data_IF_351290993332
#
_entry.id   IF_351290993332
#
_cell.length_a   1.000
_cell.length_b   1.000
_cell.length_c   1.000
_cell.angle_alpha   90.00
_cell.angle_beta   90.00
_cell.angle_gamma   90.00
#
_symmetry.space_group_name_H-M   'P 1'
#
loop_
_entity.id
_entity.type
_entity.pdbx_description
1 polymer ?
#
# COMPACT_ATOMS: atom_id res chain seq x y z
N UNK A 1 -13.59 -13.14 -14.72
CA UNK A 1 -12.51 -11.98 -14.55
C UNK A 1 -12.46 -11.30 -16.16
N UNK A 2 -11.19 -10.19 -16.10
CA UNK A 2 -11.60 -8.87 -17.29
C UNK A 2 -13.02 -8.15 -16.85
N UNK A 3 -12.43 -7.82 -16.05
CA UNK A 3 -14.19 -6.66 -15.54
C UNK A 3 -15.18 -7.20 -15.75
N UNK A 4 -15.31 -8.19 -14.99
CA UNK A 4 -16.14 -9.70 -14.87
C UNK A 4 -15.82 -10.32 -12.82
N UNK A 5 -16.61 -10.27 -11.57
CA UNK A 5 -16.13 -11.25 -10.21
C UNK A 5 -17.37 -12.65 -10.54
N UNK A 6 -17.49 -13.70 -10.17
CA UNK A 6 -18.39 -14.60 -10.77
C UNK A 6 -19.09 -14.21 -9.69
N UNK A 7 -18.91 -13.96 -8.20
CA UNK A 7 -20.36 -13.26 -6.97
C UNK A 7 -20.66 -12.13 -7.39
N UNK A 8 -20.30 -11.77 -8.58
CA UNK A 8 -20.19 -9.82 -8.70
C UNK A 8 -19.66 -8.97 -8.19
N UNK A 9 -20.12 -7.92 -8.57
CA UNK A 9 -19.17 -6.41 -7.62
C UNK A 9 -20.63 -6.13 -5.96
N UNK A 10 -19.61 -6.05 -4.90
CA UNK A 10 -20.28 -6.01 -3.86
C UNK A 10 -19.47 -5.52 -2.61
N UNK A 11 -20.00 -4.32 -1.94
CA UNK A 11 -19.47 -3.48 -1.41
C UNK A 11 -18.43 -3.03 -1.35
N UNK A 12 -16.86 -3.95 -1.03
CA UNK A 12 -15.55 -3.37 -1.62
C UNK A 12 -15.03 -3.98 -2.18
N UNK A 13 -15.28 -5.40 -2.22
CA UNK A 13 -15.05 -6.15 -3.79
C UNK A 13 -15.97 -5.85 -4.86
N UNK A 14 -14.99 -5.38 -5.76
CA UNK A 14 -15.12 -4.98 -7.21
C UNK A 14 -14.03 -5.58 -7.95
N UNK A 15 -14.77 -5.61 -9.83
CA UNK A 15 -13.96 -6.24 -10.61
C UNK A 15 -13.26 -4.92 -11.28
N UNK A 16 -13.75 -3.83 -10.76
CA UNK A 16 -12.97 -2.34 -11.46
C UNK A 16 -13.08 -1.16 -10.92
N UNK A 17 -11.80 -0.88 -11.01
CA UNK A 17 -11.69 0.90 -10.04
C UNK A 17 -11.56 1.71 -10.93
N UNK A 18 -12.15 2.77 -10.58
CA UNK A 18 -11.46 4.10 -11.49
C UNK A 18 -10.84 5.26 -10.78
N UNK A 19 -9.79 5.70 -10.63
CA UNK A 19 -8.99 6.93 -9.98
C UNK A 19 -9.61 8.19 -10.78
N UNK A 20 -10.49 8.72 -9.70
CA UNK A 20 -10.65 10.13 -10.17
C UNK A 20 -10.09 11.02 -9.20
N UNK A 21 -9.85 12.49 -9.49
CA UNK A 21 -9.20 13.55 -8.89
C UNK A 21 -9.99 13.43 -7.80
N UNK A 22 -8.91 13.26 -6.19
CA UNK A 22 -9.75 13.68 -5.17
C UNK A 22 -9.94 15.23 -4.59
N UNK A 23 -11.21 15.44 -4.09
CA UNK A 23 -11.32 16.88 -3.32
C UNK A 23 -10.01 17.35 -2.38
N UNK A 24 -9.23 16.70 -1.63
CA UNK A 24 -8.19 17.00 -1.32
C UNK A 24 -7.18 16.46 -1.77
N UNK A 25 -5.89 16.58 -1.79
CA UNK A 25 -5.07 16.23 -1.89
C UNK A 25 -4.55 15.14 -0.77
N UNK A 26 -3.72 13.73 -1.07
CA UNK A 26 -3.60 13.40 -0.20
C UNK A 26 -2.17 12.31 -0.71
N UNK A 27 -1.69 12.94 -2.09
CA UNK A 27 -0.32 12.54 -1.87
C UNK A 27 0.85 12.77 -1.02
N UNK A 28 2.10 11.94 -1.57
CA UNK A 28 3.53 11.87 -0.15
C UNK A 28 4.74 12.01 -1.54
N UNK A 29 5.07 12.85 -0.83
CA UNK A 29 6.91 13.02 -1.11
C UNK A 29 7.47 12.97 -0.13
N UNK A 30 8.72 11.88 -0.49
CA UNK A 30 10.23 11.64 0.19
C UNK A 30 10.58 13.11 1.32
N UNK A 31 10.67 12.96 1.95
CA UNK A 31 11.21 14.31 3.01
C UNK A 31 13.03 14.03 3.84
N UNK A 32 12.88 13.84 5.16
CA UNK A 32 13.98 13.36 4.91
C UNK A 32 14.36 11.89 5.50
N UNK A 33 15.27 11.36 5.70
CA UNK A 33 15.61 10.04 6.08
C UNK A 33 16.70 10.36 7.11
N UNK A 34 16.98 8.63 8.29
CA UNK A 34 17.81 9.08 9.71
C UNK A 34 18.10 7.83 9.87
N UNK A 35 18.89 7.19 10.56
CA UNK A 35 19.20 6.06 11.10
C UNK A 35 18.62 5.84 12.52
N UNK A 36 17.82 4.98 13.09
CA UNK A 36 17.31 4.33 14.18
C UNK A 36 18.18 3.44 14.92
N UNK A 37 19.05 3.43 16.16
CA UNK A 37 19.48 2.31 16.48
C UNK A 37 18.23 1.43 17.44
N UNK A 38 17.39 2.00 17.65
CA UNK A 38 16.69 1.01 18.41
C UNK A 38 14.96 1.04 17.72
N UNK A 39 14.70 0.43 16.26
CA UNK A 39 13.83 0.24 15.83
C UNK A 39 12.12 0.31 16.63
N UNK A 40 12.57 -0.62 17.54
CA UNK A 40 11.21 -0.98 18.25
C UNK A 40 10.39 -0.25 19.42
N UNK A 41 11.18 1.19 19.70
CA UNK A 41 11.05 2.57 20.44
C UNK A 41 11.00 3.82 19.85
N UNK A 42 11.32 3.77 18.85
CA UNK A 42 11.63 5.02 17.89
C UNK A 42 10.09 5.53 17.60
N UNK A 43 10.04 7.16 18.18
CA UNK A 43 8.86 7.68 17.78
C UNK A 43 8.71 7.84 16.08
N UNK A 44 9.77 7.96 15.26
CA UNK A 44 9.69 7.89 13.76
C UNK A 44 8.27 7.08 13.87
N UNK A 45 7.99 5.55 14.16
CA UNK A 45 7.38 4.87 14.20
C UNK A 45 5.81 5.00 14.75
N UNK A 46 6.30 5.74 15.86
CA UNK A 46 4.78 6.45 16.36
C UNK A 46 4.15 7.52 15.85
N UNK A 47 4.78 8.01 15.11
CA UNK A 47 4.28 9.31 14.90
C UNK A 47 3.11 8.81 13.91
N UNK A 48 2.27 8.37 14.15
CA UNK A 48 0.74 8.10 13.26
C UNK A 48 0.63 9.26 12.74
N UNK A 49 0.87 10.42 12.28
CA UNK A 49 0.46 11.28 11.17
C UNK A 49 1.44 11.26 10.00
N UNK A 50 2.56 10.95 10.14
CA UNK A 50 3.86 11.10 9.11
C UNK A 50 3.75 9.57 8.09
N UNK A 51 3.73 9.69 7.18
CA UNK A 51 4.13 8.29 6.50
C UNK A 51 5.60 8.59 6.41
N UNK A 52 6.02 6.88 6.47
CA UNK A 52 7.35 6.33 6.75
C UNK A 52 7.39 5.18 6.31
N UNK A 53 8.43 5.01 5.35
CA UNK A 53 9.13 3.64 5.53
C UNK A 53 10.36 3.44 6.18
N UNK A 54 9.99 2.28 6.57
CA UNK A 54 11.04 1.60 7.11
C UNK A 54 11.96 0.48 7.11
N UNK A 55 13.17 0.72 6.47
CA UNK A 55 13.99 -0.38 6.49
C UNK A 55 14.82 -0.37 7.45
N UNK A 56 14.60 -2.31 7.82
CA UNK A 56 14.85 -2.37 8.82
C UNK A 56 16.81 -3.11 8.41
N UNK A 57 17.67 -2.38 8.78
CA UNK A 57 19.07 -3.15 8.35
C UNK A 57 19.47 -4.18 9.52
N UNK A 58 19.28 -4.75 10.46
CA UNK A 58 19.60 -5.22 11.84
C UNK A 58 18.07 -4.93 13.00
N UNK A 59 18.86 -6.06 13.71
CA UNK A 59 17.58 -6.28 14.98
C UNK A 59 18.01 -4.99 15.66
N UNK A 60 18.79 -4.12 15.79
CA UNK A 60 19.67 -2.80 16.79
C UNK A 60 19.47 -1.72 15.37
N UNK A 61 19.08 -1.91 14.17
CA UNK A 61 19.45 -0.56 13.00
C UNK A 61 18.19 -0.71 12.24
N UNK A 62 17.68 0.31 11.85
CA UNK A 62 16.88 0.83 10.90
C UNK A 62 16.97 2.12 10.35
N UNK A 63 16.91 2.12 8.85
CA UNK A 63 16.20 3.48 8.09
C UNK A 63 14.96 3.50 8.05
N UNK A 64 14.56 4.87 8.55
CA UNK A 64 13.43 5.80 8.36
C UNK A 64 13.58 6.41 7.40
N UNK A 65 12.50 6.41 6.42
CA UNK A 65 12.36 7.56 5.39
C UNK A 65 11.07 8.20 5.49
N UNK A 66 10.88 9.22 5.90
CA UNK A 66 10.03 10.24 6.10
C UNK A 66 9.09 10.75 4.78
N UNK A 67 8.02 10.61 4.96
CA UNK A 67 7.17 11.09 3.39
C UNK A 67 5.88 12.19 4.02
N UNK A 68 6.54 13.55 3.33
CA UNK A 68 5.36 15.08 3.66
C UNK A 68 4.04 14.42 2.65
N UNK A 69 3.15 15.24 2.51
CA UNK A 69 1.96 15.87 2.18
C UNK A 69 2.55 16.16 0.83
N UNK A 70 2.10 15.87 -0.56
CA UNK A 70 2.08 16.35 -2.18
C UNK A 70 1.23 16.85 -2.32
N UNK A 71 0.92 18.02 -2.22
CA UNK A 71 -0.43 18.82 -2.40
C UNK A 71 -0.79 18.49 -4.12
N UNK A 72 0.08 18.06 -4.73
CA UNK A 72 0.65 18.38 -6.53
C UNK A 72 -0.03 16.72 -6.88
N UNK A 73 -0.19 15.39 -6.29
CA UNK A 73 -0.55 14.23 -6.57
C UNK A 73 -1.80 13.71 -5.58
N UNK A 74 -2.55 12.84 -6.06
CA UNK A 74 -3.24 11.95 -5.43
C UNK A 74 -3.01 10.21 -4.96
N UNK A 75 -3.21 9.88 -4.15
CA UNK A 75 -2.34 8.22 -3.75
C UNK A 75 -3.78 7.72 -3.77
N UNK A 76 -3.65 6.22 -4.13
CA UNK A 76 -4.64 5.69 -4.02
C UNK A 76 -3.48 3.75 -3.91
N UNK A 77 -4.45 3.36 -2.82
CA UNK A 77 -4.13 2.16 -2.46
C UNK A 77 -4.40 0.84 -2.78
N UNK A 78 -3.97 -0.34 -3.22
CA UNK A 78 -4.10 -1.55 -3.34
C UNK A 78 -4.04 -2.63 -2.63
N UNK A 79 -4.74 -3.71 -2.45
CA UNK A 79 -3.87 -4.44 -1.58
C UNK A 79 -5.30 -5.75 -1.28
N UNK A 80 -5.02 -6.79 -0.64
CA UNK A 80 -5.88 -7.81 -0.10
C UNK A 80 -6.59 -7.30 1.38
N UNK A 81 -5.95 -6.45 1.78
CA UNK A 81 -6.72 -5.59 2.87
C UNK A 81 -7.30 -4.95 2.84
N UNK A 82 -8.99 -5.43 3.91
CA UNK A 82 -9.75 -4.39 3.92
C UNK A 82 -10.03 -3.26 4.89
N UNK A 83 -8.68 -2.91 5.17
CA UNK A 83 -8.21 -1.61 6.11
C UNK A 83 -8.70 -0.47 5.16
N UNK A 84 -9.11 0.46 6.26
CA UNK A 84 -9.18 2.18 5.57
C UNK A 84 -8.33 2.51 4.43
N UNK A 85 -6.61 2.18 4.67
CA UNK A 85 -6.00 3.24 3.84
C UNK A 85 -6.24 1.97 2.33
N UNK A 86 -6.68 1.50 2.13
CA UNK A 86 -6.67 0.64 0.79
C UNK A 86 -8.16 0.93 -0.24
N UNK A 87 -7.79 1.69 -0.97
CA UNK A 87 -8.70 1.83 -2.00
C UNK A 87 -9.83 0.82 -3.16
N UNK A 88 -8.94 -0.03 -3.13
CA UNK A 88 -8.85 -0.99 -4.19
C UNK A 88 -9.03 -2.39 -3.91
N UNK A 89 -9.98 -2.88 -3.01
CA UNK A 89 -9.49 -4.52 -2.24
C UNK A 89 -9.35 -5.59 -3.40
N UNK A 90 -8.02 -5.98 -3.96
CA UNK A 90 -7.95 -7.08 -4.80
C UNK A 90 -8.34 -8.60 -4.27
N UNK A 91 -8.47 -9.72 -4.72
CA UNK A 91 -8.41 -11.03 -4.21
C UNK A 91 -7.97 -12.43 -5.44
N UNK A 92 -7.34 -12.79 -4.57
CA UNK A 92 -6.73 -13.64 -5.43
C UNK A 92 -7.81 -14.45 -6.17
N UNK A 93 -7.17 -14.54 -7.57
CA UNK A 93 -7.88 -15.56 -8.69
C UNK A 93 -7.69 -16.45 -9.00
N UNK A 94 -8.83 -17.47 -8.64
CA UNK A 94 -8.43 -19.23 -9.13
C UNK A 94 -7.96 -18.88 -10.88
N UNK A 95 -7.17 -19.93 -11.12
CA UNK A 95 -6.90 -19.99 -12.49
C UNK A 95 -7.98 -20.56 -13.01
N UNK A 96 -8.07 -20.66 -14.21
CA UNK A 96 -9.36 -20.51 -15.35
C UNK A 96 -10.57 -22.48 -15.12
N UNK A 97 -9.21 -23.40 -14.64
CA UNK A 97 -9.70 -24.94 -14.80
C UNK A 97 -10.15 -25.17 -13.19
N UNK A 98 -9.91 -24.72 -12.34
CA UNK A 98 -10.05 -25.12 -10.69
C UNK A 98 -11.06 -24.50 -10.32
N UNK A 99 -12.46 -24.53 -10.52
CA UNK A 99 -13.54 -23.95 -10.10
C UNK A 99 -14.12 -24.34 -8.65
N UNK A 100 -13.21 -25.59 -8.41
CA UNK A 100 -13.41 -26.30 -6.64
C UNK A 100 -12.32 -26.37 -5.96
N UNK A 101 -11.35 -25.44 -6.71
CA UNK A 101 -10.03 -25.38 -5.58
C UNK A 101 -10.08 -24.25 -4.34
N UNK A 102 -10.16 -24.88 -3.27
CA UNK A 102 -9.34 -23.51 -2.31
C UNK A 102 -8.69 -23.14 -1.98
N UNK A 103 -8.65 -22.20 -2.62
CA UNK A 103 -7.48 -20.69 -2.58
C UNK A 103 -7.06 -20.97 -0.59
N UNK A 104 -5.95 -21.68 -0.63
CA UNK A 104 -5.79 -22.22 0.82
C UNK A 104 -5.08 -20.61 1.28
N UNK A 105 -3.94 -20.36 0.62
CA UNK A 105 -2.89 -19.51 1.02
C UNK A 105 -3.15 -18.10 0.25
N UNK A 106 -3.25 -16.92 -0.04
CA UNK A 106 -3.17 -15.83 -0.94
C UNK A 106 -1.46 -15.20 -0.81
N UNK A 107 -1.41 -14.96 -1.73
CA UNK A 107 -0.42 -14.60 -2.89
C UNK A 107 0.11 -13.16 -2.51
N UNK A 108 -1.22 -12.71 -2.56
CA UNK A 108 -1.27 -10.88 -2.80
C UNK A 108 -0.91 -10.54 -1.42
N UNK A 109 0.01 -9.38 -1.16
CA UNK A 109 0.19 -8.14 -0.17
C UNK A 109 -1.04 -7.52 0.39
N UNK A 110 -1.11 -7.59 2.17
CA UNK A 110 -1.88 -6.85 2.47
C UNK A 110 -2.20 -5.27 1.53
N UNK A 111 -1.22 -4.50 1.28
CA UNK A 111 -0.87 -3.21 1.64
C UNK A 111 0.18 -3.31 0.11
N UNK A 112 -0.19 -3.63 -1.19
CA UNK A 112 0.75 -3.87 -2.33
C UNK A 112 1.06 -3.13 -3.11
N UNK A 113 0.47 -2.25 -3.60
CA UNK A 113 0.63 -0.82 -4.53
C UNK A 113 0.52 0.35 -4.28
N UNK A 114 0.97 1.28 -4.43
CA UNK A 114 0.63 2.90 -4.61
C UNK A 114 0.44 2.98 -6.15
N UNK A 115 -0.43 3.79 -6.11
CA UNK A 115 -0.60 4.83 -7.58
C UNK A 115 -0.93 5.96 -6.97
N UNK A 116 0.32 7.00 -7.57
CA UNK A 116 0.51 8.35 -7.77
C UNK A 116 -0.06 8.72 -8.64
N UNK A 117 -1.18 9.46 -8.73
CA UNK A 117 -1.61 10.24 -10.16
C UNK A 117 -1.68 12.03 -10.14
N UNK A 118 -0.75 12.50 -10.55
CA UNK A 118 -0.94 13.72 -10.79
C UNK A 118 -2.35 14.65 -11.09
N UNK A 119 -2.13 15.90 -9.93
CA UNK A 119 -3.39 16.45 -9.89
C UNK A 119 -3.89 17.31 -10.99
N UNK A 120 -2.48 18.19 -11.62
CA UNK A 120 -2.31 19.10 -13.00
C UNK A 120 -2.91 18.46 -14.38
N UNK A 121 -2.61 17.08 -14.29
CA UNK A 121 -2.34 16.13 -15.50
C UNK A 121 -2.65 14.73 -15.12
N UNK A 122 -4.01 14.89 -15.36
CA UNK A 122 -4.66 13.05 -14.61
C UNK A 122 -4.07 11.81 -15.41
N UNK A 123 -3.64 12.25 -16.78
CA UNK A 123 -2.86 11.20 -17.55
C UNK A 123 -1.67 10.74 -17.04
N UNK A 124 -1.41 11.83 -16.34
CA UNK A 124 -0.01 10.86 -15.51
C UNK A 124 0.21 10.21 -14.07
N UNK A 125 -0.23 9.01 -14.19
CA UNK A 125 -0.17 8.11 -13.29
C UNK A 125 1.25 7.07 -13.15
N UNK A 126 2.17 7.14 -11.67
CA UNK A 126 3.02 6.01 -11.43
C UNK A 126 2.83 5.26 -10.28
N UNK A 127 3.19 4.09 -10.22
CA UNK A 127 3.09 3.02 -9.88
C UNK A 127 4.43 3.08 -8.84
N UNK A 128 3.99 2.16 -7.11
CA UNK A 128 5.20 2.04 -6.69
C UNK A 128 4.43 0.82 -5.84
N UNK A 129 5.66 -0.12 -5.61
CA UNK A 129 5.47 -1.05 -4.83
C UNK A 129 5.42 -1.02 -3.17
N UNK A 130 4.67 -1.54 -2.83
CA UNK A 130 3.79 -1.69 -1.51
C UNK A 130 3.28 -0.74 -0.99
N UNK A 131 1.90 -0.63 0.11
CA UNK A 131 1.22 0.48 0.42
C UNK A 131 1.27 0.49 1.95
N UNK A 132 1.46 2.00 2.50
CA UNK A 132 1.21 2.34 3.83
C UNK A 132 0.28 1.16 4.93
N UNK A 133 -0.22 0.94 5.49
CA UNK A 133 -0.44 0.48 6.72
C UNK A 133 -1.07 1.55 7.08
N UNK A 134 -2.11 1.11 8.16
CA UNK A 134 -3.23 1.89 9.15
C UNK A 134 -2.31 3.00 10.26
N UNK A 135 -0.75 2.65 10.44
CA UNK A 135 -0.11 3.80 11.24
C UNK A 135 0.81 3.94 10.20
N UNK A 136 0.63 4.47 9.06
CA UNK A 136 1.24 5.14 7.65
C UNK A 136 2.36 4.71 7.38
N UNK A 137 2.47 3.40 7.93
CA UNK A 137 3.47 2.72 7.41
C UNK A 137 4.29 1.88 6.42
N UNK A 138 5.48 2.01 5.73
CA UNK A 138 5.83 0.54 4.62
C UNK A 138 7.48 -0.08 6.01
N UNK A 139 7.16 -1.23 6.10
CA UNK A 139 8.08 -2.01 7.18
C UNK A 139 8.37 -2.84 5.58
N UNK A 140 10.11 -2.73 5.74
CA UNK A 140 11.33 -3.55 4.88
C UNK A 140 11.80 -4.41 5.71
N UNK A 141 11.37 -5.51 5.92
CA UNK A 141 12.54 -6.08 6.93
C UNK A 141 12.92 -7.20 6.43
N UNK A 142 14.43 -7.32 7.20
CA UNK A 142 15.33 -8.58 6.65
C UNK A 142 14.80 -9.65 6.54
N UNK A 143 14.47 -10.44 5.29
CA UNK A 143 14.37 -12.05 5.61
C UNK A 143 15.12 -12.54 6.06
N UNK A 144 14.69 -13.28 7.63
CA UNK A 144 15.85 -14.06 8.42
C UNK A 144 16.13 -15.53 7.39
N UNK A 145 16.81 -16.07 7.19
CA UNK A 145 16.72 -17.33 6.38
C UNK A 145 17.36 -17.54 7.46
N UNK A 146 16.02 -18.43 8.58
CA UNK A 146 16.61 -19.43 9.29
C UNK A 146 16.58 -20.94 8.71
#
# INVERSE_FOLDING_TARGET
>A
YNGFLPQGDRGRRRSKFVLYKRTESNGVKRSKHYIVQSPQSSQAILDAKQHSISYTLSRNQAVIVEYKEDPDTDMFQVGRSSESPIDFVVMDTLPGDKKDAKIVQSTISRFACRILVDRADGNKARIYAAGFDSSRNIFLGVRSYF
#
